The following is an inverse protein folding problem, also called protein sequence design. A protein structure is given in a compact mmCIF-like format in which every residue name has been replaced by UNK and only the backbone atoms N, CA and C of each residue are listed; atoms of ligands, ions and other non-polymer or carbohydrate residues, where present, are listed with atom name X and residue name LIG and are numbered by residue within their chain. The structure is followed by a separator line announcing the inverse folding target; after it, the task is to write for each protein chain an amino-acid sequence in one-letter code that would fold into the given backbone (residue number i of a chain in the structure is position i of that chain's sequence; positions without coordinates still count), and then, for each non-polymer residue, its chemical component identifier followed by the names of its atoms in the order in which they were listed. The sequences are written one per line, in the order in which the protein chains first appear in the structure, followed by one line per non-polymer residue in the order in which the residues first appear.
data_IF_974461857441
#
_entry.id   IF_974461857441
#
_cell.length_a   1.000
_cell.length_b   1.000
_cell.length_c   1.000
_cell.angle_alpha   90.00
_cell.angle_beta   90.00
_cell.angle_gamma   90.00
#
_symmetry.space_group_name_H-M   'P 1'
#
loop_
_entity.id
_entity.type
_entity.pdbx_description
1 polymer ?
#
# COMPACT_ATOMS: atom_id res chain seq x y z
N UNK A 1 1.06 -19.42 -9.83
CA UNK A 1 1.55 -18.64 -10.36
C UNK A 1 0.61 -17.54 -11.23
N UNK A 2 0.52 -16.32 -10.64
CA UNK A 2 -0.62 -15.29 -11.01
C UNK A 2 0.32 -14.55 -12.13
N UNK A 3 -0.19 -14.22 -13.09
CA UNK A 3 0.19 -13.53 -14.16
C UNK A 3 -0.93 -12.34 -14.46
N UNK A 4 0.11 -10.63 -14.09
CA UNK A 4 -0.79 -9.35 -14.40
C UNK A 4 -0.01 -8.94 -16.17
N UNK A 5 -0.88 -8.82 -16.81
CA UNK A 5 -0.32 -7.67 -18.22
C UNK A 5 -0.65 -6.25 -17.59
N UNK A 6 -0.05 -5.27 -17.45
CA UNK A 6 -0.30 -3.86 -17.60
C UNK A 6 -0.12 -3.23 -18.78
N UNK A 7 -1.51 -3.05 -19.39
CA UNK A 7 -1.26 -1.96 -20.45
C UNK A 7 -2.04 -0.31 -20.16
N UNK A 8 -2.43 0.08 -21.27
CA UNK A 8 -2.58 1.64 -21.15
C UNK A 8 -2.15 2.25 -21.95
N UNK A 9 -2.68 3.73 -21.51
CA UNK A 9 -1.85 4.91 -22.73
C UNK A 9 -0.98 5.53 -21.99
N UNK A 10 0.06 5.94 -22.76
CA UNK A 10 1.20 6.20 -22.34
C UNK A 10 0.51 7.61 -21.56
N UNK A 11 1.23 8.06 -20.10
CA UNK A 11 0.52 8.82 -19.14
C UNK A 11 -0.18 8.64 -18.51
N UNK A 12 -1.16 7.64 -18.91
CA UNK A 12 -2.20 7.23 -17.64
C UNK A 12 -1.55 6.73 -16.19
N UNK A 13 -0.22 6.19 -15.96
CA UNK A 13 -0.03 5.89 -14.87
C UNK A 13 0.57 4.54 -14.67
N UNK A 14 1.09 3.84 -15.15
CA UNK A 14 1.45 2.51 -15.50
C UNK A 14 2.71 2.37 -14.47
N UNK A 15 3.71 3.31 -14.64
CA UNK A 15 4.95 2.96 -13.77
C UNK A 15 4.09 3.22 -12.76
N UNK A 16 3.86 4.13 -12.21
CA UNK A 16 2.96 4.26 -10.82
C UNK A 16 2.55 2.84 -10.15
N UNK A 17 1.34 2.16 -11.25
CA UNK A 17 0.82 1.11 -10.98
C UNK A 17 1.68 0.13 -10.81
N UNK A 18 2.57 0.05 -11.39
CA UNK A 18 3.79 -0.86 -11.51
C UNK A 18 4.70 -0.88 -10.21
N UNK A 19 4.92 0.40 -9.85
CA UNK A 19 5.11 0.25 -8.14
C UNK A 19 4.70 0.18 -6.89
N UNK A 20 3.31 0.08 -7.52
CA UNK A 20 2.35 -0.32 -6.10
C UNK A 20 2.09 -1.62 -6.37
N UNK A 21 2.09 -2.23 -7.13
CA UNK A 21 2.17 -3.95 -7.50
C UNK A 21 3.23 -4.90 -6.86
N UNK A 22 4.50 -4.21 -7.32
CA UNK A 22 5.59 -4.03 -6.52
C UNK A 22 5.96 -4.55 -4.93
N UNK A 23 4.98 -3.60 -4.43
CA UNK A 23 5.06 -3.50 -3.10
C UNK A 23 3.64 -4.59 -2.67
N UNK A 24 2.81 -4.66 -3.10
CA UNK A 24 2.12 -5.88 -3.21
C UNK A 24 2.93 -6.94 -3.36
N UNK A 25 3.74 -7.54 -3.70
CA UNK A 25 4.94 -8.20 -4.38
C UNK A 25 4.77 -9.30 -5.30
N UNK A 26 4.33 -8.54 -6.24
CA UNK A 26 4.54 -8.79 -7.71
C UNK A 26 6.07 -8.46 -8.35
N UNK A 27 6.41 -9.55 -8.97
CA UNK A 27 7.98 -9.87 -9.38
C UNK A 27 7.74 -8.66 -11.08
N UNK A 28 7.89 -7.29 -10.98
CA UNK A 28 7.71 -6.21 -11.73
C UNK A 28 8.65 -6.81 -13.20
N UNK A 29 8.47 -6.71 -14.23
CA UNK A 29 9.49 -6.85 -15.84
C UNK A 29 8.60 -5.80 -16.49
N UNK A 30 9.19 -4.38 -16.67
CA UNK A 30 8.93 -3.00 -17.56
C UNK A 30 9.48 -3.51 -19.51
N UNK A 31 8.37 -3.03 -20.18
CA UNK A 31 8.57 -2.87 -21.24
C UNK A 31 9.53 -4.37 -22.15
N UNK A 32 8.31 -5.42 -21.55
CA UNK A 32 8.53 -6.74 -22.05
C UNK A 32 7.86 -7.11 -23.53
N UNK A 33 8.58 -7.19 -24.16
CA UNK A 33 8.21 -7.72 -25.61
C UNK A 33 7.27 -8.84 -25.61
N UNK A 34 6.01 -8.93 -26.87
CA UNK A 34 4.90 -9.88 -26.74
C UNK A 34 5.60 -10.84 -27.03
N UNK A 35 6.82 -11.00 -28.21
CA UNK A 35 7.48 -12.48 -28.39
C UNK A 35 8.30 -13.32 -27.19
N UNK A 36 8.16 -12.30 -26.01
CA UNK A 36 9.08 -13.02 -25.08
C UNK A 36 8.02 -13.07 -23.79
N UNK A 37 6.90 -12.68 -23.63
CA UNK A 37 6.19 -12.73 -22.76
C UNK A 37 5.79 -14.54 -22.23
N UNK A 38 5.27 -15.25 -23.64
CA UNK A 38 5.39 -16.75 -23.15
C UNK A 38 6.36 -17.26 -22.95
N UNK A 39 7.78 -17.02 -23.33
CA UNK A 39 8.94 -17.70 -22.69
C UNK A 39 9.16 -17.51 -21.21
N UNK A 40 8.88 -16.20 -20.81
CA UNK A 40 9.04 -15.62 -19.59
C UNK A 40 8.24 -16.32 -18.82
N UNK A 41 7.05 -16.62 -18.88
CA UNK A 41 6.24 -17.39 -18.48
C UNK A 41 6.23 -18.83 -17.92
N UNK A 42 6.90 -19.46 -18.98
CA UNK A 42 7.36 -21.03 -19.09
C UNK A 42 8.46 -20.89 -17.51
N UNK A 43 9.34 -19.86 -17.47
CA UNK A 43 11.22 -20.17 -17.01
C UNK A 43 10.51 -19.52 -15.95
N UNK A 44 9.27 -19.07 -15.24
CA UNK A 44 8.39 -18.51 -13.92
C UNK A 44 8.14 -20.41 -13.44
N UNK A 45 7.12 -20.81 -14.49
CA UNK A 45 6.51 -21.57 -13.76
C UNK A 45 7.50 -23.21 -13.47
N UNK A 46 8.42 -22.91 -14.02
CA UNK A 46 9.74 -24.16 -14.34
C UNK A 46 10.61 -23.97 -12.89
N UNK A 47 10.30 -22.81 -12.38
CA UNK A 47 11.34 -22.43 -11.19
C UNK A 47 10.81 -21.80 -9.36
N UNK A 48 11.60 -21.72 -8.62
CA UNK A 48 11.31 -21.25 -7.34
C UNK A 48 10.14 -20.29 -6.87
N UNK A 49 9.55 -19.99 -5.85
CA UNK A 49 8.44 -19.60 -4.94
C UNK A 49 8.56 -18.08 -5.24
N UNK A 50 9.67 -17.66 -5.97
CA UNK A 50 9.86 -16.05 -6.16
C UNK A 50 9.23 -15.50 -7.48
N UNK A 51 8.13 -16.49 -8.13
CA UNK A 51 7.64 -15.95 -9.01
C UNK A 51 5.99 -16.29 -8.98
N UNK A 52 5.66 -16.20 -7.89
CA UNK A 52 4.39 -16.72 -7.94
C UNK A 52 3.51 -15.58 -8.21
N UNK A 53 3.76 -14.09 -7.98
CA UNK A 53 2.87 -13.18 -8.68
C UNK A 53 3.95 -12.24 -9.65
N UNK A 54 3.65 -12.45 -11.07
CA UNK A 54 4.38 -11.54 -11.89
C UNK A 54 3.10 -10.04 -12.48
N UNK A 55 3.89 -9.26 -12.46
CA UNK A 55 3.19 -7.83 -13.75
C UNK A 55 4.11 -7.95 -14.65
N UNK A 56 4.09 -8.20 -15.85
CA UNK A 56 4.54 -7.53 -17.12
C UNK A 56 4.16 -6.15 -17.51
N UNK A 57 4.47 -5.65 -17.76
CA UNK A 57 4.27 -3.99 -18.60
C UNK A 57 4.78 -4.17 -19.62
N UNK A 58 3.53 -3.61 -20.58
CA UNK A 58 3.13 -3.66 -21.84
C UNK A 58 3.21 -2.21 -22.63
N UNK A 59 3.60 -1.86 -23.19
CA UNK A 59 3.47 -0.18 -23.42
C UNK A 59 3.56 -0.23 -25.26
N UNK A 60 2.95 0.76 -25.60
CA UNK A 60 2.94 0.89 -27.25
C UNK A 60 4.32 0.50 -28.27
N UNK A 61 5.18 1.24 -27.10
CA UNK A 61 6.72 1.49 -28.08
C UNK A 61 7.18 -0.14 -28.15
N UNK A 62 6.77 -0.67 -27.57
CA UNK A 62 7.28 -2.20 -27.59
C UNK A 62 6.22 -2.93 -28.56
N UNK A 63 4.73 -2.23 -29.45
CA UNK A 63 4.30 -2.78 -29.77
C UNK A 63 4.44 -2.77 -31.60
N UNK A 64 4.68 -3.72 -32.37
CA UNK A 64 4.18 -3.53 -33.62
C UNK A 64 2.74 -3.23 -34.24
N UNK A 65 2.02 -4.12 -33.45
CA UNK A 65 0.87 -4.25 -33.40
C UNK A 65 -0.07 -5.00 -32.00
N UNK A 66 -0.84 -4.12 -31.62
CA UNK A 66 -1.66 -4.25 -30.75
C UNK A 66 -2.39 -5.81 -30.20
N UNK A 67 -1.79 -6.41 -31.64
CA UNK A 67 -2.63 -8.05 -31.54
C UNK A 67 -1.33 -8.79 -31.34
N UNK A 68 -0.52 -8.46 -31.47
CA UNK A 68 0.18 -9.83 -30.97
C UNK A 68 0.14 -10.03 -29.87
N UNK A 69 -0.14 -9.38 -28.87
CA UNK A 69 -0.54 -9.23 -27.27
C UNK A 69 -1.59 -10.63 -27.37
N UNK A 70 -2.75 -10.21 -28.02
CA UNK A 70 -3.95 -10.66 -28.14
C UNK A 70 -3.26 -12.49 -28.40
N UNK A 71 -3.15 -13.29 -29.01
CA UNK A 71 -2.28 -14.48 -29.61
C UNK A 71 -1.66 -15.19 -27.68
N UNK A 72 -0.92 -13.90 -27.48
CA UNK A 72 -0.07 -14.44 -25.90
C UNK A 72 -1.14 -14.55 -24.79
N UNK A 73 -2.10 -13.27 -24.61
CA UNK A 73 -3.24 -13.82 -23.70
C UNK A 73 -4.26 -14.91 -23.62
N UNK A 74 -4.37 -15.41 -24.86
CA UNK A 74 -5.03 -16.56 -24.76
C UNK A 74 -3.93 -17.56 -24.94
N UNK A 75 -3.30 -17.59 -25.22
CA UNK A 75 -2.35 -18.64 -24.43
C UNK A 75 -2.32 -19.39 -22.98
N UNK A 76 -1.67 -18.07 -22.75
CA UNK A 76 -1.92 -17.83 -21.29
C UNK A 76 -3.02 -18.17 -20.63
N UNK A 77 -3.95 -17.52 -20.81
CA UNK A 77 -5.36 -17.72 -20.30
C UNK A 77 -5.42 -19.56 -20.24
N UNK A 78 -5.75 -19.91 -21.02
CA UNK A 78 -5.86 -21.26 -21.65
C UNK A 78 -4.65 -22.55 -20.76
N UNK A 79 -3.66 -21.78 -20.38
CA UNK A 79 -2.55 -22.61 -20.03
C UNK A 79 -2.52 -22.42 -18.31
N UNK A 80 -2.32 -21.08 -17.86
CA UNK A 80 -2.33 -21.01 -16.57
C UNK A 80 -3.55 -20.68 -15.63
N UNK A 81 -4.81 -20.54 -16.13
CA UNK A 81 -5.70 -19.94 -15.66
C UNK A 81 -6.01 -18.52 -15.00
N UNK A 82 -4.81 -18.15 -14.63
CA UNK A 82 -4.46 -16.91 -13.92
C UNK A 82 -3.97 -16.00 -14.07
N UNK A 83 -4.50 -14.85 -15.41
CA UNK A 83 -3.78 -14.39 -16.74
C UNK A 83 -4.93 -13.27 -16.50
N UNK A 84 -4.34 -12.23 -15.90
CA UNK A 84 -5.24 -10.60 -15.79
C UNK A 84 -4.63 -9.35 -16.58
N UNK A 85 -5.69 -9.06 -17.52
CA UNK A 85 -5.07 -7.55 -18.15
C UNK A 85 -5.67 -6.24 -17.48
N UNK A 86 -4.94 -5.69 -17.24
CA UNK A 86 -5.22 -4.74 -16.25
C UNK A 86 -4.81 -2.98 -17.35
N UNK A 87 -6.10 -2.69 -17.54
CA UNK A 87 -5.38 -1.52 -18.47
C UNK A 87 -5.52 0.21 -18.09
N UNK A 88 -4.90 0.83 -17.91
CA UNK A 88 -5.14 2.14 -17.49
C UNK A 88 -5.02 3.24 -18.41
N UNK A 89 -6.04 4.19 -17.97
CA UNK A 89 -6.58 5.22 -19.45
C UNK A 89 -6.62 6.31 -18.26
N UNK A 90 -6.39 7.50 -19.44
CA UNK A 90 -7.32 8.86 -18.97
C UNK A 90 -7.87 9.96 -20.08
N UNK A 91 -8.26 10.76 -19.77
CA UNK A 91 -8.89 11.96 -20.56
C UNK A 91 -7.54 12.34 -21.45
N UNK A 92 -7.53 12.49 -22.78
CA UNK A 92 -6.70 13.23 -23.03
C UNK A 92 -5.99 14.60 -22.80
N UNK A 93 -6.83 15.09 -22.12
CA UNK A 93 -6.67 17.04 -21.64
C UNK A 93 -5.76 16.18 -20.28
N UNK A 94 -6.10 15.59 -19.60
CA UNK A 94 -5.00 15.13 -18.27
C UNK A 94 -3.86 14.16 -18.77
N UNK A 95 -3.93 13.82 -19.85
CA UNK A 95 -2.81 13.04 -20.16
C UNK A 95 -1.50 14.25 -20.84
N UNK A 96 -1.98 15.26 -21.32
CA UNK A 96 -1.35 16.55 -21.98
C UNK A 96 -0.85 17.02 -20.86
N UNK A 97 -1.77 17.37 -20.14
CA UNK A 97 -1.38 17.93 -18.65
C UNK A 97 -0.16 17.32 -17.89
N UNK A 98 0.09 15.74 -17.78
CA UNK A 98 0.75 15.10 -16.99
C UNK A 98 2.23 15.39 -18.07
N UNK A 99 2.15 15.17 -19.43
CA UNK A 99 3.66 15.57 -20.15
C UNK A 99 3.84 16.66 -20.38
N UNK A 100 3.10 17.88 -19.98
CA UNK A 100 3.59 19.23 -20.18
C UNK A 100 4.01 19.46 -18.99
N UNK A 101 3.65 19.01 -17.65
CA UNK A 101 4.44 18.99 -16.37
C UNK A 101 5.94 17.93 -15.49
N UNK A 102 5.83 17.33 -16.72
CA UNK A 102 7.19 15.57 -17.00
C UNK A 102 7.95 15.82 -17.79
N UNK A 103 7.51 17.21 -18.97
CA UNK A 103 8.64 17.08 -19.78
C UNK A 103 9.25 16.10 -20.66
N UNK A 104 8.28 15.29 -20.72
CA UNK A 104 8.65 14.30 -21.55
C UNK A 104 7.52 14.35 -22.77
N UNK A 105 8.62 13.40 -23.72
CA UNK A 105 7.95 13.47 -25.34
C UNK A 105 6.94 11.80 -25.08
N UNK A 106 6.09 12.82 -25.49
CA UNK A 106 4.79 11.08 -26.65
C UNK A 106 5.52 10.10 -27.21
N UNK A 107 5.30 8.63 -26.71
CA UNK A 107 6.24 7.97 -27.73
C UNK A 107 5.50 7.95 -29.33
N UNK A 108 4.43 8.33 -29.47
CA UNK A 108 4.24 8.92 -31.35
C UNK A 108 4.36 10.18 -31.48
N UNK A 109 4.90 10.97 -30.70
CA UNK A 109 5.12 12.16 -31.49
C UNK A 109 6.08 12.29 -32.18
N UNK A 110 6.61 11.10 -32.71
CA UNK A 110 7.63 11.47 -34.23
C UNK A 110 6.91 11.16 -35.29
N UNK A 111 5.50 10.74 -34.81
CA UNK A 111 4.20 10.36 -35.79
C UNK A 111 2.90 11.39 -36.30
N UNK A 112 2.98 12.01 -35.15
CA UNK A 112 2.01 13.06 -34.96
C UNK A 112 2.64 14.38 -35.00
N UNK A 113 1.61 15.20 -35.31
CA UNK A 113 2.35 16.93 -35.46
C UNK A 113 1.89 17.87 -34.11
N UNK A 114 1.44 17.04 -33.84
CA UNK A 114 0.71 17.62 -32.46
C UNK A 114 0.69 16.35 -31.19
N UNK A 115 1.10 17.21 -29.84
CA UNK A 115 0.59 16.00 -28.60
C UNK A 115 -0.59 15.48 -28.82
N UNK A 116 -1.94 16.35 -28.86
CA UNK A 116 -3.18 16.33 -29.05
C UNK A 116 -3.31 15.09 -30.05
N UNK A 117 -3.02 15.32 -31.28
CA UNK A 117 -3.20 13.99 -32.23
C UNK A 117 -2.25 12.84 -31.79
N UNK A 118 -0.99 12.83 -31.20
CA UNK A 118 -0.45 11.83 -30.50
C UNK A 118 -1.27 10.98 -29.57
N UNK A 119 -1.93 11.79 -28.38
CA UNK A 119 -2.71 11.14 -27.73
C UNK A 119 -3.95 10.61 -28.40
N UNK A 120 -4.67 11.32 -29.09
CA UNK A 120 -5.57 10.63 -30.26
C UNK A 120 -5.23 9.23 -30.96
N UNK A 121 -4.40 9.20 -31.30
CA UNK A 121 -4.06 7.88 -32.13
C UNK A 121 -3.29 6.89 -31.64
N UNK A 122 -2.98 6.90 -30.42
CA UNK A 122 -2.48 6.34 -29.08
C UNK A 122 -3.78 5.43 -29.01
N UNK A 123 -5.18 6.20 -28.47
CA UNK A 123 -6.41 5.74 -28.04
C UNK A 123 -7.33 4.62 -28.72
N UNK A 124 -6.86 5.22 -30.18
CA UNK A 124 -7.34 4.45 -31.42
C UNK A 124 -6.59 3.26 -31.51
N UNK A 125 -5.41 3.02 -31.26
CA UNK A 125 -4.59 1.84 -31.36
C UNK A 125 -4.36 1.05 -30.39
N UNK A 126 -4.91 1.96 -29.22
CA UNK A 126 -4.78 0.87 -27.72
C UNK A 126 -6.48 0.64 -27.79
N UNK A 127 -7.93 0.70 -28.64
CA UNK A 127 -8.61 0.64 -27.97
C UNK A 127 -8.91 -0.79 -27.99
N UNK A 128 -8.38 -1.73 -29.27
CA UNK A 128 -8.76 -2.86 -29.46
C UNK A 128 -8.66 -4.11 -28.11
N UNK A 129 -7.05 -3.32 -27.20
CA UNK A 129 -6.73 -4.24 -25.95
C UNK A 129 -7.38 -3.92 -24.76
N UNK A 130 -8.07 -2.08 -24.80
CA UNK A 130 -8.65 -2.02 -23.79
C UNK A 130 -10.29 -2.98 -23.88
N UNK A 131 -10.71 -2.75 -25.60
CA UNK A 131 -11.67 -3.95 -24.78
C UNK A 131 -11.62 -5.61 -24.44
N UNK A 132 -10.32 -5.95 -24.59
CA UNK A 132 -9.92 -6.99 -23.82
C UNK A 132 -9.60 -7.42 -22.07
N UNK A 133 -9.39 -5.81 -21.83
CA UNK A 133 -9.01 -5.96 -20.58
C UNK A 133 -10.10 -6.46 -19.48
N UNK A 134 -9.13 -7.52 -18.31
CA UNK A 134 -9.95 -7.52 -17.91
C UNK A 134 -10.39 -6.75 -16.30
N UNK A 135 -9.97 -5.59 -16.33
CA UNK A 135 -9.84 -4.96 -15.14
C UNK A 135 -9.42 -3.23 -16.08
N UNK A 136 -10.16 -2.07 -16.48
CA UNK A 136 -10.26 -1.16 -16.70
C UNK A 136 -9.94 -0.09 -15.24
N UNK A 137 -8.95 0.80 -15.36
CA UNK A 137 -8.85 1.77 -14.53
C UNK A 137 -8.75 3.00 -15.37
N UNK A 138 -10.00 4.56 -15.16
CA UNK A 138 -9.70 5.41 -15.64
C UNK A 138 -9.01 6.00 -14.23
N UNK A 139 -7.42 6.81 -14.77
CA UNK A 139 -6.99 7.90 -13.79
C UNK A 139 -6.87 9.00 -13.96
N UNK A 140 -7.82 9.53 -14.95
CA UNK A 140 -8.15 10.94 -15.12
C UNK A 140 -8.30 11.87 -13.75
N UNK A 141 -8.99 11.50 -12.60
CA UNK A 141 -9.81 12.27 -11.72
C UNK A 141 -9.37 11.64 -10.17
N UNK A 142 -8.28 10.31 -10.54
CA UNK A 142 -7.37 10.13 -9.53
C UNK A 142 -6.15 10.39 -9.05
N UNK A 143 -6.30 10.67 -7.47
CA UNK A 143 -5.00 10.72 -6.84
C UNK A 143 -4.12 9.61 -6.64
N UNK A 144 -3.17 9.42 -6.57
CA UNK A 144 -1.68 8.42 -6.23
C UNK A 144 -2.47 7.37 -5.21
N UNK A 145 -2.73 7.98 -4.09
CA UNK A 145 -3.60 6.60 -3.38
C UNK A 145 -5.15 6.50 -3.30
N UNK A 146 -5.61 6.91 -4.20
CA UNK A 146 -7.05 6.54 -4.96
C UNK A 146 -6.23 5.42 -5.72
N UNK A 147 -5.44 5.27 -6.70
CA UNK A 147 -4.78 4.58 -7.81
C UNK A 147 -4.67 3.13 -6.83
N UNK A 148 -3.97 3.35 -6.06
CA UNK A 148 -3.29 2.16 -4.91
C UNK A 148 -4.58 1.77 -4.84
N UNK A 149 -5.54 2.32 -3.90
CA UNK A 149 -6.83 1.91 -2.77
C UNK A 149 -7.53 1.07 -4.59
N UNK A 150 -7.51 1.26 -5.65
CA UNK A 150 -8.47 0.39 -6.94
C UNK A 150 -7.20 -0.62 -6.80
N UNK A 151 -6.00 -0.50 -7.31
CA UNK A 151 -4.81 -1.39 -7.09
C UNK A 151 -5.14 -2.75 -6.08
N UNK A 152 -5.53 -2.38 -4.96
CA UNK A 152 -5.58 -3.20 -3.71
C UNK A 152 -6.79 -4.09 -3.75
N UNK A 153 -7.96 -3.18 -4.05
CA UNK A 153 -9.34 -3.87 -4.69
C UNK A 153 -9.26 -5.31 -5.68
N UNK A 154 -8.43 -5.12 -6.60
CA UNK A 154 -8.90 -5.79 -7.63
C UNK A 154 -7.62 -7.28 -7.41
N UNK A 155 -6.35 -6.77 -7.29
CA UNK A 155 -5.11 -7.69 -6.77
C UNK A 155 -4.57 -7.89 -5.69
N UNK A 156 -5.47 -7.13 -4.35
CA UNK A 156 -4.28 -7.30 -2.85
C UNK A 156 -4.92 -8.59 -2.20
N UNK A 157 -4.65 -9.49 -1.93
CA UNK A 157 -4.61 -10.78 -1.21
C UNK A 157 -5.69 -10.11 -0.72
N UNK A 158 -6.46 -11.59 -0.48
CA UNK A 158 -7.99 -11.62 0.31
C UNK A 158 -7.82 -11.46 2.28
N UNK A 159 -6.48 -10.87 2.65
CA UNK A 159 -6.36 -10.45 3.91
C UNK A 159 -7.55 -9.27 4.22
N UNK A 160 -7.81 -9.23 4.99
CA UNK A 160 -9.27 -8.32 5.28
C UNK A 160 -8.48 -7.04 6.13
N UNK A 161 -7.81 -6.22 5.08
CA UNK A 161 -7.09 -5.30 5.87
C UNK A 161 -7.49 -3.91 4.91
N UNK A 162 -8.17 -3.22 6.09
CA UNK A 162 -8.76 -1.98 5.90
C UNK A 162 -7.50 -0.73 5.73
N UNK A 163 -7.53 -0.50 3.66
CA UNK A 163 -6.68 0.28 3.05
C UNK A 163 -5.55 -0.23 3.03
N UNK A 164 -5.11 -1.27 3.05
CA UNK A 164 -3.54 -1.86 2.96
C UNK A 164 -2.48 -1.21 3.50
N UNK A 165 -2.58 -0.33 4.98
CA UNK A 165 -1.98 0.16 5.71
C UNK A 165 -2.05 -0.28 6.67
N UNK A 166 -0.76 -0.89 7.41
CA UNK A 166 0.16 -1.48 8.38
C UNK A 166 0.12 -0.54 9.37
N UNK A 167 -0.52 -1.10 10.47
CA UNK A 167 0.06 0.30 12.19
C UNK A 167 1.07 -0.75 12.89
N UNK A 168 1.96 0.28 12.99
CA UNK A 168 3.17 -0.15 14.27
C UNK A 168 2.97 0.65 15.22
N UNK A 169 2.57 0.15 16.70
CA UNK A 169 1.85 0.85 17.86
C UNK A 169 3.57 0.65 18.82
N UNK A 170 4.10 1.15 19.32
CA UNK A 170 5.79 1.05 19.99
C UNK A 170 5.09 1.83 21.29
N UNK A 171 5.91 0.85 22.11
CA UNK A 171 5.78 1.92 23.64
C UNK A 171 6.76 2.10 24.22
N UNK A 172 7.67 3.24 24.56
CA UNK A 172 8.98 4.08 24.84
C UNK A 172 8.79 4.65 26.05
N UNK A 173 9.98 4.85 26.39
CA UNK A 173 10.42 5.93 28.19
C UNK A 173 11.31 7.03 27.48
N UNK A 174 10.94 8.44 27.82
CA UNK A 174 11.10 9.64 27.51
C UNK A 174 12.61 9.94 27.63
N UNK A 175 13.26 8.94 28.83
CA UNK A 175 14.73 9.27 29.47
C UNK A 175 15.28 8.05 28.26
N UNK A 176 15.28 7.73 27.60
CA UNK A 176 15.88 7.11 26.16
C UNK A 176 15.42 7.87 25.05
N UNK A 177 14.57 8.85 25.06
CA UNK A 177 14.77 9.75 23.71
C UNK A 177 13.43 9.19 22.66
N UNK A 178 13.08 10.17 22.01
CA UNK A 178 11.86 9.85 20.83
C UNK A 178 12.09 8.84 20.11
N UNK A 179 11.00 7.54 19.92
CA UNK A 179 11.50 6.84 18.43
C UNK A 179 11.38 7.90 17.44
N UNK A 180 12.57 7.51 16.36
CA UNK A 180 13.07 8.10 15.15
C UNK A 180 12.02 8.15 14.22
N UNK A 181 11.40 6.69 14.32
CA UNK A 181 10.34 6.52 13.42
C UNK A 181 8.84 6.78 13.48
N UNK A 182 8.61 7.19 14.85
CA UNK A 182 7.07 7.91 15.76
C UNK A 182 7.00 8.88 14.15
N UNK A 183 5.27 8.40 13.57
CA UNK A 183 4.52 9.34 12.75
C UNK A 183 3.43 10.29 14.15
N UNK A 184 3.25 9.38 14.76
CA UNK A 184 2.44 10.09 16.04
C UNK A 184 3.22 9.84 17.15
N UNK A 185 2.95 10.44 18.49
CA UNK A 185 3.88 10.27 19.73
C UNK A 185 2.98 10.65 20.82
N UNK A 186 2.28 10.13 21.69
CA UNK A 186 1.38 10.28 22.79
C UNK A 186 2.03 10.19 24.15
N UNK A 187 2.00 11.62 24.89
CA UNK A 187 2.69 11.32 26.39
C UNK A 187 1.41 10.85 27.37
N UNK A 188 2.25 10.14 27.78
CA UNK A 188 0.82 9.18 28.81
C UNK A 188 1.56 9.11 30.22
N UNK A 189 2.67 10.56 30.81
CA UNK A 189 2.91 10.89 31.94
C UNK A 189 1.98 11.31 33.43
N UNK A 190 0.91 11.99 32.38
CA UNK A 190 -0.09 12.18 33.11
C UNK A 190 -1.11 11.50 33.57
N UNK A 191 -0.59 10.14 33.51
CA UNK A 191 -1.42 8.99 34.14
C UNK A 191 -0.76 8.78 35.59
N UNK A 192 -1.51 8.14 36.50
CA UNK A 192 -0.97 7.20 37.96
C UNK A 192 0.17 6.49 37.87
N UNK A 193 1.23 6.68 38.28
CA UNK A 193 2.41 5.98 38.29
C UNK A 193 2.71 4.61 38.88
N UNK A 194 2.15 3.48 38.21
CA UNK A 194 2.35 2.51 39.05
C UNK A 194 4.23 2.02 39.80
N UNK A 195 4.97 2.47 39.51
CA UNK A 195 6.20 2.45 40.05
C UNK A 195 6.82 2.56 41.64
N UNK A 196 5.73 3.85 41.74
CA UNK A 196 5.72 4.02 43.17
C UNK A 196 4.57 3.12 44.39
N UNK A 197 4.16 1.82 43.76
CA UNK A 197 3.57 0.82 44.60
C UNK A 197 4.71 -0.60 44.78
N UNK A 198 4.93 -0.86 45.34
CA UNK A 198 5.96 -1.90 45.83
C UNK A 198 5.65 -3.11 45.05
N UNK A 199 4.28 -3.54 45.05
CA UNK A 199 3.97 -5.30 44.68
C UNK A 199 3.85 -4.56 43.23
N UNK A 200 3.84 -3.49 42.68
CA UNK A 200 3.82 -3.01 41.00
C UNK A 200 4.70 -2.65 40.32
N UNK A 201 6.12 -2.04 41.25
CA UNK A 201 7.03 -1.79 40.49
C UNK A 201 8.61 -2.91 39.90
N UNK A 202 8.16 -3.43 39.96
CA UNK A 202 9.42 -5.11 39.31
C UNK A 202 8.35 -5.29 37.85
N UNK A 203 7.55 -5.23 37.99
CA UNK A 203 6.09 -5.66 36.86
C UNK A 203 6.33 -4.68 36.07
N UNK A 204 5.59 -5.16 34.42
CA UNK A 204 5.77 -4.59 33.28
C UNK A 204 4.20 -4.23 33.15
N UNK A 205 3.75 -3.07 31.84
CA UNK A 205 2.33 -3.00 31.94
C UNK A 205 1.49 -4.20 30.52
N UNK A 206 2.34 -5.25 30.41
CA UNK A 206 1.44 -6.61 30.33
C UNK A 206 1.52 -7.42 31.44
N UNK A 207 1.55 -6.88 32.48
CA UNK A 207 1.23 -8.21 33.96
C UNK A 207 -0.21 -7.17 34.36
N UNK A 208 -1.08 -8.29 34.23
CA UNK A 208 -2.59 -8.15 35.11
C UNK A 208 -2.28 -6.94 36.02
N UNK A 209 -1.88 -7.24 37.20
CA UNK A 209 -2.07 -5.72 38.26
C UNK A 209 -1.54 -4.83 38.20
N UNK A 210 -0.77 -4.74 36.95
CA UNK A 210 -0.54 -3.17 36.47
C UNK A 210 -1.04 -2.45 35.51
N UNK A 211 -1.65 -3.22 34.77
CA UNK A 211 -2.86 -2.96 33.60
C UNK A 211 -4.04 -2.68 34.33
N UNK A 212 -4.35 -3.59 35.64
CA UNK A 212 -5.48 -3.26 36.06
C UNK A 212 -6.05 -1.92 37.03
N UNK A 213 -3.87 -1.46 37.70
CA UNK A 213 -4.15 -0.03 38.07
C UNK A 213 -3.71 1.31 37.28
N UNK A 214 -3.02 0.78 36.39
CA UNK A 214 -3.51 1.91 35.11
C UNK A 214 -4.89 2.26 34.74
N UNK A 215 -5.71 1.33 34.24
CA UNK A 215 -6.66 1.37 34.01
C UNK A 215 -8.27 1.67 35.05
N UNK A 216 -7.50 1.62 36.67
CA UNK A 216 -8.54 1.73 37.46
C UNK A 216 -8.87 3.09 37.54
N UNK A 217 -8.38 4.14 36.67
CA UNK A 217 -8.22 5.64 37.07
C UNK A 217 -9.49 5.86 35.68
N UNK A 218 -10.56 6.96 35.82
CA UNK A 218 -11.25 8.22 34.81
C UNK A 218 -10.29 8.40 34.03
N UNK A 219 -9.40 9.16 34.44
CA UNK A 219 -8.41 10.09 33.67
C UNK A 219 -7.32 9.35 31.99
N UNK A 220 -7.27 7.98 32.81
CA UNK A 220 -6.81 6.51 31.51
C UNK A 220 -8.01 6.39 30.74
N UNK A 221 -9.10 5.96 31.21
CA UNK A 221 -10.49 5.48 30.25
C UNK A 221 -10.82 7.09 29.44
N UNK A 222 -11.14 8.27 29.95
CA UNK A 222 -11.39 9.37 28.98
C UNK A 222 -9.91 9.09 28.18
N UNK A 223 -8.65 9.65 28.44
CA UNK A 223 -7.27 9.49 27.93
C UNK A 223 -7.79 8.36 26.26
N UNK A 224 -8.08 7.49 26.76
CA UNK A 224 -8.01 6.17 25.70
C UNK A 224 -9.21 6.65 24.72
N UNK A 225 -10.36 6.68 25.05
CA UNK A 225 -11.69 7.25 24.53
C UNK A 225 -11.13 8.05 23.80
N UNK A 226 -10.58 9.28 23.47
CA UNK A 226 -10.26 10.60 22.94
C UNK A 226 -9.38 10.54 21.76
N UNK A 227 -8.13 8.87 22.43
CA UNK A 227 -7.47 9.00 21.46
C UNK A 227 -7.96 7.27 20.82
N UNK A 228 -8.99 6.64 20.63
CA UNK A 228 -9.52 5.74 19.96
C UNK A 228 -10.44 6.53 18.65
N UNK A 229 -10.95 7.78 19.53
CA UNK A 229 -11.90 8.60 18.57
C UNK A 229 -11.18 9.44 17.51
N UNK A 230 -9.60 9.90 17.97
CA UNK A 230 -9.00 10.58 16.91
C UNK A 230 -8.35 9.50 16.19
N UNK A 231 -7.82 8.66 16.04
CA UNK A 231 -7.36 7.68 15.13
C UNK A 231 -8.61 7.13 14.60
N UNK A 232 -9.62 6.21 15.26
CA UNK A 232 -10.80 6.43 14.65
C UNK A 232 -10.70 7.20 12.93
N UNK A 233 -10.63 8.46 13.46
CA UNK A 233 -10.65 9.37 12.40
C UNK A 233 -9.87 9.44 11.32
N UNK A 234 -8.54 9.78 11.67
CA UNK A 234 -7.32 9.80 10.98
C UNK A 234 -6.55 8.50 10.78
N UNK A 235 -7.04 7.54 10.99
CA UNK A 235 -6.36 6.41 10.03
C UNK A 235 -6.97 6.15 8.74
N UNK A 236 -8.69 6.35 8.11
CA UNK A 236 -8.45 5.94 7.11
C UNK A 236 -8.23 7.68 6.44
N UNK A 237 -7.43 8.86 6.65
CA UNK A 237 -7.33 9.72 6.16
C UNK A 237 -5.40 9.15 5.75
N UNK A 238 -4.96 8.66 6.44
CA UNK A 238 -3.49 8.37 6.17
C UNK A 238 -3.45 7.09 5.54
N UNK A 239 -4.77 6.33 5.43
CA UNK A 239 -4.42 5.74 4.44
C UNK A 239 -5.21 6.00 2.98
N UNK A 240 -6.02 6.80 2.79
CA UNK A 240 -6.45 7.72 1.81
C UNK A 240 -5.03 8.54 1.08
N UNK A 241 -4.27 8.96 2.15
CA UNK A 241 -3.29 9.47 1.33
C UNK A 241 -2.03 8.89 0.79
N UNK A 242 -2.00 7.66 1.01
CA UNK A 242 -1.17 6.23 0.87
C UNK A 242 -0.68 6.24 1.25
N UNK A 243 -0.23 6.03 2.83
CA UNK A 243 0.58 5.24 3.69
C UNK A 243 0.27 4.49 3.95
N UNK A 244 1.13 3.57 3.71
CA UNK A 244 1.89 2.05 4.11
C UNK A 244 2.41 1.49 5.30
N UNK A 245 2.83 2.31 6.11
CA UNK A 245 3.11 2.03 7.59
C UNK A 245 2.82 3.52 8.38
N UNK A 246 2.39 3.11 9.63
CA UNK A 246 2.02 4.09 10.84
C UNK A 246 2.28 4.08 11.25
N UNK A 247 3.49 4.72 12.17
CA UNK A 247 4.02 4.29 13.14
C UNK A 247 3.42 5.29 14.44
N UNK A 248 2.84 4.60 15.37
CA UNK A 248 2.39 5.15 16.76
C UNK A 248 2.95 5.16 18.08
N UNK A 249 3.88 6.19 18.24
CA UNK A 249 4.34 5.83 19.28
C UNK A 249 4.16 6.62 21.14
N UNK A 250 3.48 5.31 22.48
CA UNK A 250 3.06 5.88 23.22
C UNK A 250 4.33 6.13 24.27
N UNK A 251 4.49 6.99 25.05
CA UNK A 251 5.67 7.17 25.85
C UNK A 251 5.08 7.45 27.13
N UNK A 252 5.78 7.23 28.58
CA UNK A 252 5.79 7.22 29.61
C UNK A 252 7.57 7.50 30.08
N UNK A 253 7.43 7.59 31.51
CA UNK A 253 8.83 8.00 31.96
C UNK A 253 10.45 6.91 31.77
N UNK A 254 9.92 5.55 31.95
CA UNK A 254 10.70 4.89 31.61
C UNK A 254 10.67 3.61 30.66
N UNK A 255 9.76 3.83 30.15
CA UNK A 255 8.30 2.72 29.14
C UNK A 255 8.41 0.93 29.46
N UNK A 256 8.07 0.80 30.94
CA UNK A 256 8.00 -0.07 31.73
C UNK A 256 6.24 -0.58 31.55
N UNK A 257 5.98 0.38 32.24
CA UNK A 257 4.43 0.31 33.15
C UNK A 257 3.18 0.99 32.25
N UNK A 258 3.37 2.36 32.52
CA UNK A 258 1.66 2.88 31.79
C UNK A 258 1.65 2.75 29.89
N UNK A 259 2.90 3.10 29.15
CA UNK A 259 3.23 3.20 28.23
C UNK A 259 3.14 2.25 27.44
N UNK A 260 3.45 0.60 28.39
CA UNK A 260 3.19 -0.66 27.95
C UNK A 260 1.86 -1.33 27.95
N UNK A 261 1.28 -0.84 29.17
CA UNK A 261 -0.59 -1.54 29.55
C UNK A 261 -1.41 -0.49 28.19
N UNK A 262 -0.99 0.66 28.04
CA UNK A 262 -1.62 1.95 27.27
C UNK A 262 -1.55 1.32 25.48
N UNK A 263 -0.38 0.82 25.21
CA UNK A 263 0.25 0.69 23.83
C UNK A 263 -0.92 -0.83 23.82
N UNK A 264 -0.77 -1.93 24.96
CA UNK A 264 -1.44 -2.89 23.81
C UNK A 264 -3.01 -2.88 24.35
N UNK A 265 -3.65 -2.24 25.39
CA UNK A 265 -4.74 -1.99 24.94
C UNK A 265 -5.20 -1.06 23.57
N UNK A 266 -4.33 -0.17 23.09
CA UNK A 266 -4.53 0.43 21.51
C UNK A 266 -4.23 0.13 20.88
N UNK A 267 -3.38 -1.11 20.57
CA UNK A 267 -3.11 -1.98 19.69
C UNK A 267 -4.63 -3.19 19.54
N UNK A 268 -4.95 -3.64 20.45
CA UNK A 268 -6.66 -4.17 20.41
C UNK A 268 -7.64 -3.59 19.90
N UNK A 269 -7.75 -1.98 20.55
CA UNK A 269 -8.82 -1.11 19.63
C UNK A 269 -8.43 -0.95 17.96
N UNK A 270 -7.32 -1.31 17.75
CA UNK A 270 -6.97 -0.49 16.36
C UNK A 270 -6.74 -2.03 15.71
N UNK A 271 -6.61 -2.92 16.15
CA UNK A 271 -6.96 -4.38 15.65
C UNK A 271 -8.60 -4.72 15.43
N UNK A 272 -9.20 -4.01 16.15
CA UNK A 272 -10.77 -4.02 16.42
C UNK A 272 -11.59 -3.29 15.74
N UNK A 273 -10.97 -2.07 14.47
CA UNK A 273 -11.34 -1.47 13.77
C UNK A 273 -10.26 -2.27 12.37
N UNK A 274 -9.97 -3.03 12.09
CA UNK A 274 -9.56 -3.89 10.89
C UNK A 274 -8.60 -3.91 10.13
N UNK A 275 -7.73 -3.29 11.13
CA UNK A 275 -6.16 -2.58 10.17
C UNK A 275 -5.23 -3.48 10.85
N UNK A 276 -4.32 -3.85 10.41
CA UNK A 276 -2.92 -4.97 10.53
C UNK A 276 -1.86 -4.31 11.87
N UNK A 277 -1.95 -4.61 13.01
CA UNK A 277 -1.24 -4.09 13.87
C UNK A 277 -0.03 -5.00 14.42
N UNK A 278 1.05 -4.64 14.64
CA UNK A 278 2.16 -4.87 15.39
C UNK A 278 2.72 -4.14 16.45
N UNK A 279 2.61 -4.57 17.67
CA UNK A 279 2.68 -4.12 18.28
C UNK A 279 3.90 -4.62 19.31
N UNK A 280 5.10 -3.14 20.07
CA UNK A 280 6.39 -3.37 19.89
C UNK A 280 6.32 -3.08 21.63
N UNK A 281 7.32 -3.08 22.12
CA UNK A 281 8.19 -2.07 23.26
C UNK A 281 9.28 -1.92 23.43
N UNK A 282 9.46 -0.96 22.93
CA UNK A 282 11.26 -0.66 22.38
C UNK A 282 12.15 -1.16 24.37
N UNK A 283 11.17 -0.17 25.26
CA UNK A 283 12.07 0.10 26.66
C UNK A 283 11.78 -0.75 27.66
N UNK A 284 11.12 -1.62 27.44
CA UNK A 284 10.02 -2.43 28.71
C UNK A 284 10.91 -3.05 29.20
N UNK A 285 12.34 -3.59 28.88
CA UNK A 285 13.06 -4.48 29.72
C UNK A 285 14.54 -3.53 29.96
N UNK A 286 14.67 -2.45 30.19
CA UNK A 286 15.72 -1.75 30.13
C UNK A 286 15.45 -1.31 32.14
#
# INVERSE_FOLDING_TARGET
MEILIISGLSGAGKSRAASFLEDMGFYIVDNMPAAMILKFAEFCAGGSQRYDKVALVYDVRTANSPTELFDVLDVLKHSSGACSLLFLEAEPETIIKRYKETRRRHPLMQQADSLEKAVRTEQEMMEPLRQRADVVIDTTHLSTAQLRGELLRHFGSDTTEKGGMSVTITSFGFKYGLPMEADLVFDVRCMPNPFYIPELREKTGLDQPVADYVFSFRQTHDFMEKLRDLLTFALPLYAEEGKTELVIAVGCTGGRHRSVAMTHALAEDIRNLGYRVRENHRDMNR
#
